data_IF_886685551316
#
_entry.id   IF_886685551316
#
_cell.length_a   1.000
_cell.length_b   1.000
_cell.length_c   1.000
_cell.angle_alpha   90.00
_cell.angle_beta   90.00
_cell.angle_gamma   90.00
#
_symmetry.space_group_name_H-M   'P 1'
#
loop_
_entity.id
_entity.type
_entity.pdbx_description
1 polymer ?
#
# COMPACT_ATOMS: atom_id res chain seq x y z
N UNK A 1 29.69 13.15 24.47
CA UNK A 1 28.49 13.13 24.61
C UNK A 1 27.76 14.52 24.31
N UNK A 2 27.47 14.35 22.89
CA UNK A 2 26.38 15.12 22.25
C UNK A 2 25.42 14.85 21.46
N UNK A 3 24.23 14.93 22.40
CA UNK A 3 22.85 15.32 21.80
C UNK A 3 23.13 15.70 20.30
N UNK A 4 22.86 14.61 19.24
CA UNK A 4 22.05 14.93 18.51
C UNK A 4 20.41 15.11 17.82
N UNK A 5 20.16 16.39 17.94
CA UNK A 5 18.80 16.77 18.28
C UNK A 5 18.23 15.93 16.50
N UNK A 6 17.39 14.85 16.68
CA UNK A 6 16.60 13.97 16.18
C UNK A 6 15.76 14.76 15.40
N UNK A 7 15.72 16.07 14.55
CA UNK A 7 14.52 16.13 13.91
C UNK A 7 14.60 15.52 12.84
N UNK A 8 13.17 15.13 12.39
CA UNK A 8 12.51 13.84 12.10
C UNK A 8 13.22 14.23 10.51
N UNK A 9 14.19 13.27 10.38
CA UNK A 9 14.78 12.89 8.80
C UNK A 9 13.26 12.80 7.69
N UNK A 10 13.01 14.01 6.83
CA UNK A 10 12.44 13.70 5.47
C UNK A 10 12.67 12.41 5.52
N UNK A 11 11.78 11.24 5.09
CA UNK A 11 11.98 9.82 4.43
C UNK A 11 11.92 10.19 2.74
N UNK A 12 13.44 10.24 2.33
CA UNK A 12 13.07 10.79 1.16
C UNK A 12 12.66 9.82 0.20
N UNK A 13 13.43 8.54 0.15
CA UNK A 13 13.09 7.59 -0.75
C UNK A 13 12.28 7.01 -1.13
N UNK A 14 11.70 6.76 -1.82
CA UNK A 14 10.41 6.21 -2.60
C UNK A 14 10.21 4.88 -2.20
N UNK A 15 9.29 4.41 -1.66
CA UNK A 15 8.81 2.80 -1.87
C UNK A 15 8.03 2.31 -2.69
N UNK A 16 8.02 0.94 -2.86
CA UNK A 16 7.26 -0.05 -4.37
C UNK A 16 7.37 -1.18 -2.97
N UNK A 17 5.91 -2.10 -3.79
CA UNK A 17 5.66 -2.99 -3.05
C UNK A 17 6.49 -4.03 -4.24
N UNK A 18 7.19 -4.89 -3.68
CA UNK A 18 7.59 -5.91 -4.46
C UNK A 18 8.74 -6.66 -3.04
N UNK A 19 9.23 -8.02 -3.77
CA UNK A 19 10.15 -9.12 -3.09
C UNK A 19 11.20 -9.46 -4.47
N UNK A 20 12.37 -9.76 -3.93
CA UNK A 20 13.26 -10.25 -5.01
C UNK A 20 14.42 -9.15 -5.50
N UNK A 21 14.72 -9.17 -6.57
CA UNK A 21 15.31 -8.31 -7.64
C UNK A 21 14.63 -7.95 -8.52
N UNK A 22 14.06 -6.56 -8.62
CA UNK A 22 13.42 -5.99 -9.62
C UNK A 22 13.84 -5.62 -10.89
N UNK A 23 12.76 -6.14 -12.13
CA UNK A 23 12.75 -6.03 -13.20
C UNK A 23 13.07 -4.72 -14.37
N UNK A 24 12.52 -3.77 -13.55
CA UNK A 24 12.19 -2.69 -13.84
C UNK A 24 12.51 -1.40 -12.39
N UNK A 25 13.39 -0.41 -12.92
CA UNK A 25 13.37 0.71 -11.91
C UNK A 25 12.05 1.48 -12.02
N UNK A 26 11.63 2.27 -10.49
CA UNK A 26 10.14 3.29 -10.57
C UNK A 26 9.90 4.31 -11.86
N UNK A 27 10.90 4.27 -12.51
CA UNK A 27 11.42 5.44 -13.68
C UNK A 27 10.60 4.90 -15.22
N UNK A 28 11.16 3.33 -14.81
CA UNK A 28 10.53 2.98 -16.55
C UNK A 28 12.05 2.27 -16.90
N UNK A 29 13.57 1.85 -16.55
CA UNK A 29 14.43 1.72 -17.09
C UNK A 29 14.24 -0.10 -16.69
N UNK A 30 15.22 -0.87 -17.67
CA UNK A 30 14.35 -2.31 -17.77
C UNK A 30 15.90 -2.62 -17.30
N UNK A 31 16.02 -3.30 -15.57
CA UNK A 31 17.19 -2.99 -15.00
C UNK A 31 17.88 -4.51 -15.27
N UNK A 32 18.44 -5.31 -16.38
CA UNK A 32 18.68 -5.97 -16.87
C UNK A 32 19.46 -5.57 -17.97
N UNK A 33 19.33 -4.20 -18.36
CA UNK A 33 20.32 -3.54 -19.65
C UNK A 33 20.83 -1.81 -18.49
N UNK A 34 19.95 -1.62 -17.66
CA UNK A 34 20.04 -0.17 -16.90
C UNK A 34 21.13 -1.05 -15.87
N UNK A 35 21.75 -1.61 -15.48
CA UNK A 35 22.01 -1.90 -13.44
C UNK A 35 21.66 -2.06 -12.99
N UNK A 36 21.39 -3.08 -11.60
CA UNK A 36 20.98 -2.38 -10.43
C UNK A 36 21.80 -2.99 -9.71
N UNK A 37 21.83 -1.74 -8.24
CA UNK A 37 22.60 -2.36 -6.91
C UNK A 37 21.79 -2.83 -6.19
N UNK A 38 22.02 -3.69 -4.93
CA UNK A 38 20.95 -3.45 -3.62
C UNK A 38 21.59 -3.03 -2.83
N UNK A 39 21.27 -2.15 -1.55
CA UNK A 39 21.60 -1.52 -0.68
C UNK A 39 21.11 -2.26 0.65
N UNK A 40 20.82 -1.48 1.78
CA UNK A 40 20.24 -1.61 2.74
C UNK A 40 19.35 -0.40 2.98
N UNK A 41 18.18 0.22 3.40
CA UNK A 41 17.93 1.08 3.93
C UNK A 41 17.57 0.97 5.53
N UNK A 42 18.93 1.47 6.23
CA UNK A 42 18.80 1.85 7.87
C UNK A 42 17.51 2.26 8.73
N UNK A 43 16.74 3.41 7.79
CA UNK A 43 15.56 4.25 8.29
C UNK A 43 14.15 2.85 7.97
N UNK A 44 14.26 2.23 6.85
CA UNK A 44 12.99 1.93 6.53
C UNK A 44 12.74 0.39 6.83
N UNK A 45 14.14 -0.27 7.42
CA UNK A 45 14.95 -1.85 7.74
C UNK A 45 14.35 -2.72 6.40
N UNK A 46 14.14 -2.40 5.41
CA UNK A 46 14.46 -2.99 3.98
C UNK A 46 15.31 -3.00 2.93
N UNK A 47 15.40 -3.81 1.87
CA UNK A 47 16.42 -3.69 0.53
C UNK A 47 16.12 -2.39 0.08
N UNK A 48 17.20 -1.89 -0.16
CA UNK A 48 17.20 -0.58 -0.96
C UNK A 48 18.00 -0.83 -2.46
N UNK A 49 17.54 -0.57 -3.42
CA UNK A 49 17.57 -0.39 -4.52
C UNK A 49 17.92 0.59 -5.47
N UNK A 50 19.26 0.62 -6.39
CA UNK A 50 19.90 1.55 -7.13
C UNK A 50 19.65 1.16 -8.77
N UNK A 51 18.89 2.38 -9.54
CA UNK A 51 19.37 1.92 -11.22
C UNK A 51 20.73 2.73 -11.54
N UNK A 52 21.22 1.93 -12.07
CA UNK A 52 22.55 2.78 -12.25
C UNK A 52 22.35 3.59 -13.47
N UNK A 53 21.65 3.32 -14.67
CA UNK A 53 21.43 4.39 -15.80
C UNK A 53 20.80 5.58 -15.11
N UNK A 54 19.91 5.57 -14.02
CA UNK A 54 19.57 6.98 -13.31
C UNK A 54 20.36 7.26 -12.43
N UNK A 55 21.26 6.59 -11.78
CA UNK A 55 22.17 7.49 -11.17
C UNK A 55 23.12 8.16 -12.15
N UNK A 56 23.83 7.70 -12.77
CA UNK A 56 24.63 8.27 -14.49
C UNK A 56 24.12 9.70 -14.21
N UNK A 57 22.41 9.34 -14.49
CA UNK A 57 21.77 11.30 -15.42
C UNK A 57 21.41 11.70 -14.06
N UNK A 58 22.02 13.00 -14.10
CA UNK A 58 21.98 14.52 -12.85
C UNK A 58 20.44 14.48 -13.08
N UNK A 59 20.50 14.89 -11.81
CA UNK A 59 18.75 15.28 -11.05
C UNK A 59 17.51 14.03 -11.42
N UNK A 60 17.94 13.11 -11.45
CA UNK A 60 16.67 12.10 -11.07
C UNK A 60 17.05 11.43 -9.78
N UNK A 61 16.18 11.11 -8.87
CA UNK A 61 15.86 10.03 -7.92
C UNK A 61 16.14 9.00 -8.82
N UNK A 62 17.22 8.22 -8.41
CA UNK A 62 17.79 6.82 -8.42
C UNK A 62 17.82 5.56 -7.43
N UNK A 63 17.35 5.86 -6.26
CA UNK A 63 17.08 5.01 -5.56
C UNK A 63 15.62 4.74 -5.05
N UNK A 64 15.02 3.40 -4.56
CA UNK A 64 13.96 2.86 -3.82
C UNK A 64 13.90 1.77 -3.02
N UNK A 65 13.04 1.85 -1.90
CA UNK A 65 13.05 1.06 -1.45
C UNK A 65 12.15 0.00 -2.02
N UNK A 66 12.23 -1.23 -1.10
CA UNK A 66 11.22 -2.47 -1.59
C UNK A 66 10.37 -2.68 -0.75
N UNK A 67 9.15 -3.17 0.09
CA UNK A 67 8.45 -3.40 1.19
C UNK A 67 7.81 -4.36 0.43
N UNK A 68 7.75 -5.38 1.34
CA UNK A 68 7.20 -7.01 0.66
C UNK A 68 5.45 -7.07 1.34
N UNK A 69 5.07 -7.04 0.28
CA UNK A 69 3.69 -6.68 0.55
C UNK A 69 2.62 -7.95 1.25
N UNK A 70 3.33 -9.33 0.93
CA UNK A 70 2.69 -10.56 1.22
C UNK A 70 2.34 -10.86 2.57
N UNK A 71 0.72 -11.24 2.81
CA UNK A 71 0.58 -11.31 4.38
C UNK A 71 1.71 -12.19 5.32
N UNK A 72 2.13 -12.81 4.98
CA UNK A 72 3.43 -13.41 5.69
C UNK A 72 4.48 -12.23 6.56
N UNK A 73 4.70 -10.97 6.21
CA UNK A 73 5.05 -10.01 6.70
C UNK A 73 3.90 -8.84 7.11
N UNK A 74 2.86 -9.35 7.75
CA UNK A 74 2.02 -8.46 8.54
C UNK A 74 2.44 -8.35 9.76
N UNK A 75 2.42 -7.79 10.85
CA UNK A 75 2.25 -7.61 11.80
C UNK A 75 1.26 -7.21 12.49
N UNK A 76 0.59 -8.24 13.85
CA UNK A 76 -0.35 -7.07 14.52
C UNK A 76 -0.06 -6.40 15.41
N UNK A 77 -0.32 -5.43 15.63
CA UNK A 77 -0.49 -4.28 17.08
C UNK A 77 0.52 -4.08 17.89
N UNK A 78 0.20 -5.16 18.45
CA UNK A 78 0.97 -5.68 19.51
C UNK A 78 2.19 -5.97 18.91
N UNK A 79 3.27 -6.39 17.79
CA UNK A 79 4.06 -6.97 17.23
C UNK A 79 4.69 -5.85 16.38
N UNK A 80 4.41 -4.61 16.47
CA UNK A 80 4.99 -3.46 16.02
C UNK A 80 5.81 -3.04 16.63
N UNK A 81 6.83 -2.83 16.40
CA UNK A 81 8.30 -2.73 16.61
C UNK A 81 8.63 -1.33 16.38
N UNK A 82 9.38 -0.64 17.26
CA UNK A 82 9.68 1.42 16.78
C UNK A 82 10.41 1.56 15.86
N UNK A 83 11.12 0.50 14.84
CA UNK A 83 11.59 0.63 13.93
C UNK A 83 11.41 -0.31 12.84
N UNK A 84 12.13 0.42 11.69
CA UNK A 84 11.78 -0.03 10.38
C UNK A 84 9.88 0.17 9.83
N UNK A 85 9.94 0.21 8.48
CA UNK A 85 8.84 0.25 8.16
C UNK A 85 8.08 -1.03 8.19
N UNK A 86 6.63 -0.99 8.31
CA UNK A 86 5.94 -2.50 8.42
C UNK A 86 4.57 -2.31 7.75
N UNK A 87 4.04 -3.63 7.71
CA UNK A 87 2.21 -3.75 7.35
C UNK A 87 1.96 -4.05 8.49
N UNK A 88 1.08 -3.21 9.36
CA UNK A 88 0.02 -3.61 10.44
C UNK A 88 -1.04 -4.09 10.90
N UNK A 89 -1.61 -5.53 10.89
CA UNK A 89 -2.87 -5.79 10.24
C UNK A 89 -3.87 -5.22 11.16
N UNK A 90 -4.84 -4.36 11.32
CA UNK A 90 -5.70 -4.14 11.87
C UNK A 90 -7.31 -5.00 12.07
N UNK A 91 -7.28 -6.00 12.70
CA UNK A 91 -8.41 -7.32 12.29
C UNK A 91 -10.18 -5.97 12.95
N UNK A 92 -11.04 -6.93 11.85
CA UNK A 92 -12.22 -6.59 11.84
C UNK A 92 -12.59 -7.08 13.68
N UNK A 93 -13.43 -5.95 13.90
CA UNK A 93 -14.31 -6.59 15.43
C UNK A 93 -15.01 -7.22 14.71
N UNK A 94 -15.88 -7.97 13.75
CA UNK A 94 -16.55 -9.10 13.16
C UNK A 94 -16.19 -9.70 12.17
N UNK A 95 -16.54 -11.02 12.15
CA UNK A 95 -16.37 -11.84 10.98
C UNK A 95 -17.23 -10.64 9.77
N UNK A 96 -16.45 -10.57 8.25
CA UNK A 96 -16.92 -9.93 7.49
C UNK A 96 -17.38 -8.35 7.83
N UNK A 97 -16.43 -8.14 8.72
CA UNK A 97 -16.04 -6.68 8.78
C UNK A 97 -15.39 -5.84 8.32
N UNK A 98 -15.01 -4.80 8.81
CA UNK A 98 -14.02 -3.83 8.00
C UNK A 98 -12.55 -3.64 9.13
N UNK A 99 -11.87 -4.59 8.52
CA UNK A 99 -10.19 -4.37 8.99
C UNK A 99 -9.55 -3.19 7.96
N UNK A 100 -8.32 -3.50 8.64
CA UNK A 100 -7.65 -2.36 7.82
C UNK A 100 -5.91 -2.90 7.61
N UNK A 101 -5.19 -2.46 6.75
CA UNK A 101 -4.04 -2.69 6.57
C UNK A 101 -2.89 -1.29 6.92
N UNK A 102 -2.38 -0.65 8.18
CA UNK A 102 -1.48 0.82 8.34
C UNK A 102 -0.25 0.10 7.70
N UNK A 103 0.07 1.22 7.06
CA UNK A 103 1.82 1.52 6.51
C UNK A 103 2.04 2.20 8.20
N UNK A 104 3.25 1.80 8.97
CA UNK A 104 3.73 2.31 10.05
C UNK A 104 5.48 2.45 9.98
N UNK A 105 5.93 3.61 9.91
CA UNK A 105 7.12 3.31 11.33
C UNK A 105 7.06 3.81 12.56
N UNK A 106 7.36 2.97 13.30
CA UNK A 106 7.11 2.78 15.07
C UNK A 106 5.29 3.52 15.21
N UNK A 107 5.49 4.65 15.86
CA UNK A 107 3.76 4.81 16.00
C UNK A 107 3.43 5.63 14.93
N UNK A 108 3.95 6.07 13.90
CA UNK A 108 4.09 7.12 12.56
C UNK A 108 3.12 6.18 11.68
N UNK A 109 1.70 6.65 11.89
CA UNK A 109 1.18 6.62 10.17
C UNK A 109 1.73 7.08 9.03
N UNK A 110 1.51 6.07 7.83
CA UNK A 110 2.02 6.68 6.50
C UNK A 110 0.70 6.94 5.88
N UNK A 111 -0.07 6.01 6.28
CA UNK A 111 -1.38 5.58 5.25
C UNK A 111 -2.10 4.26 5.88
N UNK A 112 -2.86 3.97 5.47
CA UNK A 112 -4.35 2.82 5.81
C UNK A 112 -4.65 2.46 4.48
N UNK A 113 -5.03 1.34 4.57
CA UNK A 113 -6.46 0.92 3.66
C UNK A 113 -7.64 0.19 4.04
N UNK A 114 -8.45 0.31 4.36
CA UNK A 114 -9.73 -0.28 4.83
C UNK A 114 -10.20 -1.44 3.51
N UNK A 115 -10.37 -2.55 4.17
CA UNK A 115 -11.38 -3.15 3.31
C UNK A 115 -12.31 -4.54 4.01
N UNK A 116 -12.92 -5.16 3.76
CA UNK A 116 -14.07 -6.33 3.94
C UNK A 116 -13.15 -7.48 3.18
N UNK A 117 -13.61 -8.46 4.27
CA UNK A 117 -13.07 -10.05 3.50
C UNK A 117 -14.02 -10.57 4.19
N UNK A 118 -15.03 -11.43 3.27
CA UNK A 118 -16.01 -12.16 3.54
C UNK A 118 -15.58 -13.88 3.30
N UNK A 119 -14.97 -14.45 4.30
CA UNK A 119 -14.43 -16.21 3.88
C UNK A 119 -14.94 -17.30 3.71
N UNK A 120 -16.63 -16.82 3.86
CA UNK A 120 -17.60 -17.63 3.37
C UNK A 120 -17.77 -17.34 2.17
N UNK A 121 -18.19 -16.20 1.48
CA UNK A 121 -18.22 -16.20 0.16
C UNK A 121 -17.53 -16.01 -0.70
N UNK A 122 -16.14 -15.82 -0.33
CA UNK A 122 -14.89 -15.47 -1.27
C UNK A 122 -14.96 -13.94 -1.64
N UNK A 123 -15.70 -13.23 -1.13
CA UNK A 123 -15.92 -11.69 -1.54
C UNK A 123 -14.81 -10.63 -0.58
N UNK A 124 -14.35 -9.72 -1.49
CA UNK A 124 -13.61 -8.77 -0.92
C UNK A 124 -14.27 -7.16 -1.26
N UNK A 125 -14.35 -6.39 -0.43
CA UNK A 125 -15.06 -5.19 -0.52
C UNK A 125 -13.45 -4.33 -0.05
N UNK A 126 -12.80 -3.48 -1.32
CA UNK A 126 -12.20 -2.24 -0.91
C UNK A 126 -13.24 -0.76 -0.36
N UNK A 127 -13.09 -0.52 0.56
CA UNK A 127 -13.67 0.47 1.17
C UNK A 127 -12.67 1.65 1.16
N UNK A 128 -11.44 1.93 1.41
CA UNK A 128 -11.08 3.33 1.30
C UNK A 128 -9.51 2.94 1.15
N UNK A 129 -8.69 3.97 0.98
CA UNK A 129 -7.38 4.22 0.92
C UNK A 129 -7.01 5.36 1.16
N UNK A 130 -6.28 5.54 2.52
CA UNK A 130 -5.64 6.86 2.73
C UNK A 130 -4.30 6.92 3.20
N UNK A 131 -3.53 7.88 2.61
CA UNK A 131 -2.47 8.29 2.88
C UNK A 131 -2.17 9.64 3.65
N UNK A 132 -1.20 9.86 4.56
CA UNK A 132 -0.95 11.08 5.47
C UNK A 132 -0.61 11.89 4.38
N UNK A 133 -0.93 13.26 4.67
CA UNK A 133 -0.44 14.05 3.82
C UNK A 133 0.84 14.61 3.57
N UNK A 134 2.07 14.49 4.65
CA UNK A 134 3.21 14.48 4.19
C UNK A 134 4.26 13.22 4.24
N UNK A 135 3.12 12.33 3.37
CA UNK A 135 3.60 10.91 3.10
C UNK A 135 3.64 10.95 1.69
N UNK A 136 2.35 11.37 1.69
CA UNK A 136 2.09 10.95 -0.06
C UNK A 136 2.91 10.87 -1.18
N UNK A 137 2.76 10.90 -2.38
CA UNK A 137 3.99 10.51 -3.45
C UNK A 137 5.19 10.06 -2.96
N UNK A 138 4.96 9.12 -1.71
CA UNK A 138 6.45 8.35 -1.58
C UNK A 138 6.15 7.26 -2.02
N UNK A 139 4.81 6.31 -2.17
CA UNK A 139 4.65 5.45 -2.89
C UNK A 139 3.64 4.27 -2.00
N UNK A 140 3.36 4.98 -1.01
CA UNK A 140 2.86 4.25 0.70
C UNK A 140 1.29 3.87 0.16
N UNK A 141 0.42 4.40 -0.83
CA UNK A 141 -0.89 3.62 -1.05
C UNK A 141 -0.99 3.02 -2.12
N UNK A 142 0.73 3.10 -2.99
CA UNK A 142 0.52 1.27 -4.01
C UNK A 142 1.07 0.20 -3.25
N UNK A 143 2.26 0.50 -1.92
CA UNK A 143 2.20 -0.48 -1.03
C UNK A 143 1.06 -1.39 -0.39
N UNK A 144 -0.11 -0.50 -0.17
CA UNK A 144 -1.42 -0.10 0.78
C UNK A 144 -1.97 -1.33 -0.30
N UNK A 145 -2.15 -0.61 -1.25
CA UNK A 145 -3.23 -1.61 -2.45
C UNK A 145 -2.50 -2.62 -2.65
N UNK A 146 -1.06 -2.96 -2.75
CA UNK A 146 -0.69 -4.36 -2.97
C UNK A 146 -0.93 -5.04 -1.52
N UNK A 147 -0.79 -4.83 -0.58
CA UNK A 147 -0.89 -5.69 0.64
C UNK A 147 -2.20 -6.32 0.43
N UNK A 148 -3.39 -5.64 0.75
CA UNK A 148 -4.69 -5.52 0.49
C UNK A 148 -4.82 -6.73 -0.58
N UNK A 149 -5.06 -6.74 -1.61
CA UNK A 149 -5.05 -7.99 -2.54
C UNK A 149 -3.54 -9.34 -2.69
N UNK A 150 -2.74 -9.17 -2.03
CA UNK A 150 -1.90 -10.04 -1.64
C UNK A 150 -2.70 -10.87 -0.45
N UNK A 151 -3.48 -10.20 0.60
CA UNK A 151 -4.04 -11.46 1.81
C UNK A 151 -5.71 -12.02 0.68
N UNK A 152 -5.91 -11.45 -0.52
CA UNK A 152 -6.89 -12.56 -0.97
C UNK A 152 -6.91 -12.26 -2.29
N UNK A 153 -6.06 -13.05 -2.83
CA UNK A 153 -5.74 -13.49 -4.03
C UNK A 153 -6.74 -14.03 -4.91
N UNK A 154 -7.30 -14.96 -4.30
CA UNK A 154 -8.42 -15.52 -5.11
C UNK A 154 -10.16 -15.41 -4.66
N UNK A 155 -10.26 -13.97 -4.03
CA UNK A 155 -11.34 -13.30 -4.14
C UNK A 155 -11.71 -12.23 -4.73
N UNK A 156 -13.31 -12.10 -5.29
CA UNK A 156 -13.81 -11.49 -6.23
C UNK A 156 -13.78 -10.00 -5.49
N UNK A 157 -12.72 -8.87 -5.68
CA UNK A 157 -12.63 -8.25 -5.14
C UNK A 157 -13.49 -7.33 -6.16
N UNK A 158 -13.74 -6.01 -5.01
CA UNK A 158 -14.83 -4.73 -5.72
C UNK A 158 -14.14 -3.75 -4.84
N UNK A 159 -14.69 -2.56 -5.42
CA UNK A 159 -14.35 -0.81 -4.69
C UNK A 159 -15.53 -0.36 -4.83
N UNK A 160 -15.07 0.27 -3.94
CA UNK A 160 -16.46 1.62 -3.82
C UNK A 160 -15.93 2.40 -5.05
N UNK A 161 -17.07 3.16 -5.62
CA UNK A 161 -16.77 3.72 -6.35
C UNK A 161 -16.11 5.28 -6.29
N UNK A 162 -14.95 5.26 -7.33
CA UNK A 162 -14.09 5.68 -7.70
C UNK A 162 -14.70 6.83 -8.04
N UNK A 163 -14.28 8.50 -7.26
CA UNK A 163 -14.96 9.39 -7.20
C UNK A 163 -14.12 10.42 -8.72
N UNK A 164 -14.74 11.49 -8.90
CA UNK A 164 -13.89 12.42 -10.01
C UNK A 164 -13.27 13.42 -9.82
N UNK A 165 -12.36 12.82 -8.50
CA UNK A 165 -11.61 13.67 -8.28
C UNK A 165 -10.08 13.74 -8.83
N UNK A 166 -9.68 14.72 -9.69
CA UNK A 166 -8.19 14.18 -10.58
C UNK A 166 -7.19 13.62 -10.04
N UNK A 167 -6.99 13.98 -8.92
CA UNK A 167 -5.85 13.02 -7.78
C UNK A 167 -6.05 11.64 -7.65
N UNK A 168 -6.99 11.27 -7.18
CA UNK A 168 -8.22 9.88 -7.30
C UNK A 168 -8.22 9.27 -8.50
N UNK A 169 -8.34 9.43 -9.40
CA UNK A 169 -8.58 9.26 -10.89
C UNK A 169 -6.52 8.75 -11.28
N UNK A 170 -5.98 10.04 -11.05
CA UNK A 170 -4.69 9.66 -11.39
C UNK A 170 -3.84 8.55 -10.50
N UNK A 171 -3.85 8.00 -9.68
CA UNK A 171 -3.59 7.25 -8.58
C UNK A 171 -4.62 6.31 -8.80
N UNK A 172 -5.39 6.16 -9.06
CA UNK A 172 -5.99 4.74 -9.46
C UNK A 172 -6.11 4.31 -10.76
N UNK A 173 -5.82 5.00 -11.96
CA UNK A 173 -5.06 5.13 -13.23
C UNK A 173 -3.75 4.12 -13.12
N UNK A 174 -2.43 4.65 -12.39
CA UNK A 174 -1.56 4.30 -12.11
C UNK A 174 -0.99 2.80 -11.24
N UNK A 175 -1.75 3.18 -10.21
CA UNK A 175 -1.93 2.02 -9.13
C UNK A 175 -2.38 0.43 -9.96
N UNK A 176 -3.40 0.66 -10.84
CA UNK A 176 -4.77 -0.16 -10.68
C UNK A 176 -5.63 -0.50 -9.70
N UNK A 177 -6.68 -0.52 -9.80
CA UNK A 177 -7.87 -1.04 -8.61
C UNK A 177 -7.86 -2.40 -9.10
N UNK A 178 -8.24 -2.65 -7.54
CA UNK A 178 -7.98 -4.27 -7.16
C UNK A 178 -9.12 -5.14 -7.44
N UNK A 179 -9.74 -4.30 -7.89
CA UNK A 179 -11.46 -4.47 -8.44
C UNK A 179 -12.34 -3.58 -9.08
N UNK A 180 -13.49 -4.21 -9.82
CA UNK A 180 -14.33 -3.24 -10.31
C UNK A 180 -14.94 -2.08 -9.48
N UNK A 181 -14.87 -0.34 -9.88
CA UNK A 181 -15.18 0.59 -8.87
C UNK A 181 -17.16 0.34 -8.94
N UNK A 182 -17.65 -1.03 -8.79
CA UNK A 182 -18.82 -1.62 -8.55
C UNK A 182 -18.84 -2.35 -7.59
N UNK A 183 -19.36 -1.81 -5.66
CA UNK A 183 -19.10 -2.73 -4.77
C UNK A 183 -20.16 -3.62 -4.62
N UNK A 184 -19.97 -5.18 -4.32
CA UNK A 184 -21.22 -5.80 -4.44
C UNK A 184 -20.68 -6.69 -3.11
N UNK A 185 -21.43 -6.66 -2.06
CA UNK A 185 -21.25 -7.10 -0.97
C UNK A 185 -22.42 -7.97 -0.55
N UNK A 186 -21.37 -9.46 0.18
CA UNK A 186 -22.34 -10.55 0.09
C UNK A 186 -22.97 -10.07 1.43
N UNK A 187 -24.31 -10.80 1.86
CA UNK A 187 -25.47 -10.55 3.02
C UNK A 187 -24.72 -10.41 4.19
N UNK A 188 -23.36 -11.05 4.67
CA UNK A 188 -22.49 -11.18 5.86
C UNK A 188 -22.14 -9.56 5.79
N UNK A 189 -21.82 -9.11 4.61
CA UNK A 189 -20.95 -7.56 4.80
C UNK A 189 -22.27 -6.83 4.63
N UNK A 190 -22.86 -7.01 4.06
CA UNK A 190 -24.60 -6.07 4.45
C UNK A 190 -24.88 -5.95 5.73
N UNK A 191 -24.73 -7.03 6.20
CA UNK A 191 -25.33 -7.16 7.50
C UNK A 191 -24.47 -5.93 8.81
N UNK A 192 -23.07 -6.29 7.70
CA UNK A 192 -21.61 -5.32 8.83
C UNK A 192 -21.77 -3.83 8.16
N UNK A 193 -22.49 -3.60 7.59
CA UNK A 193 -22.93 -2.23 6.75
C UNK A 193 -21.63 -1.56 6.24
N UNK A 194 -20.73 -2.44 5.28
CA UNK A 194 -19.47 -2.50 4.50
C UNK A 194 -20.02 -1.67 3.68
N UNK A 195 -20.82 -1.33 3.31
CA UNK A 195 -21.48 -0.66 2.05
C UNK A 195 -22.57 0.25 2.58
N UNK A 196 -22.43 1.76 2.60
CA UNK A 196 -23.23 2.56 2.64
C UNK A 196 -24.72 1.99 1.52
N UNK A 197 -25.55 2.47 2.18
CA UNK A 197 -26.47 2.27 1.27
C UNK A 197 -27.18 2.77 0.09
N UNK A 198 -26.20 3.95 -0.07
CA UNK A 198 -26.34 4.85 -1.33
C UNK A 198 -24.98 4.65 -1.98
N UNK A 199 -24.18 3.76 -1.72
CA UNK A 199 -23.17 2.90 -3.01
C UNK A 199 -23.65 1.92 -3.66
N UNK A 200 -24.61 0.92 -3.27
CA UNK A 200 -24.94 -0.13 -3.33
C UNK A 200 -25.67 -0.58 -5.08
N UNK A 201 -25.97 0.52 -5.70
CA UNK A 201 -26.51 0.95 -6.66
C UNK A 201 -26.33 1.46 -7.77
N UNK A 202 -24.81 2.49 -7.97
CA UNK A 202 -24.52 3.36 -8.67
C UNK A 202 -24.16 2.58 -9.73
N UNK A 203 -25.13 2.65 -10.55
CA UNK A 203 -24.82 2.89 -11.47
C UNK A 203 -24.32 3.79 -12.88
N UNK A 204 -23.24 3.88 -12.64
CA UNK A 204 -22.34 4.62 -13.76
C UNK A 204 -22.01 4.27 -15.27
N UNK A 205 -22.82 4.22 -16.07
CA UNK A 205 -23.00 3.63 -17.21
C UNK A 205 -21.74 5.09 -18.48
#
# INVERSE_FOLDING_TARGET
MTGANRHWRNLEIPIRPGTGTPARCPWGHDLAIAGVRQGWSQDYRAPEWLCEACYALPGRENTWTMIDPAPARHVTEDQADEYGLRLVLLRPATAAGIGAIQLRLGHTVFGEIRFSLCGIDRRAVLVHVEVEEKHRRSGAGRVLVAAAAARAPHYDWTTLPIGHDPITVAFWARVGAIGPPSPHPCTHQTEQGVVPGESRWTKWW
#
